data_IF_401784440345
#
_entry.id   IF_401784440345
#
_cell.length_a   1.000
_cell.length_b   1.000
_cell.length_c   1.000
_cell.angle_alpha   90.00
_cell.angle_beta   90.00
_cell.angle_gamma   90.00
#
_symmetry.space_group_name_H-M   'P 1'
#
loop_
_entity.id
_entity.type
_entity.pdbx_description
1 polymer ?
#
# COMPACT_ATOMS: atom_id res chain seq x y z
N UNK A 1 1.07 -6.12 24.63
CA UNK A 1 1.68 -7.35 23.65
C UNK A 1 1.42 -7.28 22.60
N UNK A 2 2.87 -7.79 22.24
CA UNK A 2 3.14 -6.76 20.83
C UNK A 2 2.44 -7.93 19.80
N UNK A 3 1.88 -7.76 18.70
CA UNK A 3 0.91 -9.09 17.62
C UNK A 3 2.60 -8.62 16.76
N UNK A 4 2.79 -10.06 16.13
CA UNK A 4 3.59 -10.29 15.42
C UNK A 4 3.57 -9.75 13.95
N UNK A 5 4.49 -8.71 13.51
CA UNK A 5 4.33 -7.98 12.27
C UNK A 5 3.84 -9.03 11.65
N UNK A 6 2.83 -8.68 10.62
CA UNK A 6 2.11 -9.88 9.41
C UNK A 6 2.92 -9.46 8.36
N UNK A 7 4.18 -10.08 8.26
CA UNK A 7 4.54 -9.70 7.03
C UNK A 7 3.69 -10.37 5.92
N UNK A 8 2.78 -9.59 5.76
CA UNK A 8 2.66 -9.81 4.20
C UNK A 8 3.69 -9.58 3.19
N UNK A 9 3.74 -11.64 2.34
CA UNK A 9 4.51 -11.77 1.61
C UNK A 9 3.82 -10.84 0.10
N UNK A 10 3.31 -9.95 0.13
CA UNK A 10 2.87 -9.43 -1.47
C UNK A 10 4.28 -9.34 -2.38
N UNK A 11 4.15 -9.74 -3.28
CA UNK A 11 5.21 -9.80 -4.87
C UNK A 11 4.54 -7.81 -5.04
N UNK A 12 5.71 -7.29 -5.20
CA UNK A 12 6.15 -6.08 -5.81
C UNK A 12 7.13 -6.14 -6.85
N UNK A 13 6.64 -6.03 -7.99
CA UNK A 13 7.84 -5.45 -8.82
C UNK A 13 8.76 -4.66 -8.69
N UNK A 14 10.37 -4.82 -9.26
CA UNK A 14 11.32 -4.39 -9.11
C UNK A 14 11.04 -2.35 -9.46
N UNK A 15 10.51 -2.54 -9.97
CA UNK A 15 9.83 -1.25 -10.79
C UNK A 15 8.96 -0.07 -10.39
N UNK A 16 7.87 -1.03 -9.17
CA UNK A 16 7.11 -0.35 -9.10
C UNK A 16 7.31 0.20 -7.57
N UNK A 17 8.39 -1.08 -6.74
CA UNK A 17 9.29 -0.86 -5.62
C UNK A 17 10.24 1.03 -5.47
N UNK A 18 10.92 0.50 -6.88
CA UNK A 18 12.14 2.02 -7.03
C UNK A 18 11.35 2.83 -7.24
N UNK A 19 9.87 3.53 -7.68
CA UNK A 19 9.15 4.20 -7.72
C UNK A 19 8.61 4.79 -6.09
N UNK A 20 8.14 3.29 -5.81
CA UNK A 20 7.82 3.89 -4.32
C UNK A 20 8.83 4.77 -3.03
N UNK A 21 9.98 3.59 -3.37
CA UNK A 21 10.85 3.96 -2.61
C UNK A 21 11.67 5.94 -2.67
N UNK A 22 11.36 6.19 -3.77
CA UNK A 22 11.57 7.73 -4.08
C UNK A 22 10.67 8.68 -3.77
N UNK A 23 9.39 7.88 -4.13
CA UNK A 23 8.33 8.60 -3.15
C UNK A 23 8.34 9.08 -1.66
N UNK A 24 8.74 7.68 -0.94
CA UNK A 24 9.05 7.82 0.32
C UNK A 24 9.56 8.90 0.40
N UNK A 25 10.86 8.71 0.22
CA UNK A 25 11.90 9.70 0.37
C UNK A 25 11.58 11.19 0.19
N UNK A 26 10.73 11.36 -0.41
CA UNK A 26 9.93 12.77 -0.73
C UNK A 26 9.37 13.23 0.51
N UNK A 27 8.39 12.28 0.37
CA UNK A 27 6.96 12.32 1.66
C UNK A 27 7.91 12.69 3.21
N UNK A 28 8.63 11.98 3.33
CA UNK A 28 8.94 11.86 4.92
C UNK A 28 10.22 13.01 4.77
N UNK A 29 11.42 13.83 3.88
CA UNK A 29 12.32 14.25 3.75
C UNK A 29 12.00 16.00 3.30
N UNK A 30 10.74 15.94 2.48
CA UNK A 30 10.45 17.07 1.50
C UNK A 30 9.25 17.76 2.28
N UNK A 31 8.45 16.94 3.46
CA UNK A 31 7.25 17.21 4.31
C UNK A 31 6.00 17.39 3.20
N UNK A 32 6.25 16.54 1.93
CA UNK A 32 4.43 16.43 1.30
C UNK A 32 3.96 15.28 1.72
N UNK A 33 2.37 15.52 1.73
CA UNK A 33 1.54 15.07 1.54
C UNK A 33 1.43 14.19 -0.23
N UNK A 34 1.17 12.94 0.35
CA UNK A 34 0.97 11.94 -1.76
C UNK A 34 0.07 11.12 -0.95
N UNK A 35 -1.30 11.46 -2.14
CA UNK A 35 -2.48 10.57 -3.08
C UNK A 35 -1.88 9.67 -3.53
N UNK A 36 -2.44 8.69 -3.83
CA UNK A 36 -2.76 7.96 -5.02
C UNK A 36 -4.32 7.66 -4.71
N UNK A 37 -4.18 8.08 -6.68
CA UNK A 37 -5.92 7.38 -7.35
C UNK A 37 -5.66 6.63 -8.14
N UNK A 38 -5.80 5.21 -8.28
CA UNK A 38 -6.29 3.69 -8.82
C UNK A 38 -7.39 4.05 -8.98
N UNK A 39 -7.57 3.98 -10.17
CA UNK A 39 -8.50 3.53 -11.63
C UNK A 39 -8.65 2.56 -12.66
N UNK A 40 -9.51 1.94 -13.13
CA UNK A 40 -9.33 0.94 -13.98
C UNK A 40 -10.77 0.26 -14.04
N UNK A 41 -10.71 -0.49 -15.08
CA UNK A 41 -11.93 -1.89 -15.54
C UNK A 41 -12.19 -2.29 -14.26
N UNK A 42 -13.71 -3.03 -14.37
CA UNK A 42 -13.48 -4.12 -13.00
C UNK A 42 -13.36 -5.42 -12.99
N UNK A 43 -12.62 -6.09 -12.01
CA UNK A 43 -11.67 -7.35 -11.95
C UNK A 43 -10.05 -6.76 -12.60
N UNK A 44 -9.82 -5.67 -12.94
CA UNK A 44 -8.53 -5.21 -12.59
C UNK A 44 -7.27 -5.53 -12.04
N UNK A 45 -7.72 -5.89 -10.72
CA UNK A 45 -7.00 -5.58 -9.37
C UNK A 45 -6.89 -4.42 -8.84
N UNK A 46 -7.37 -3.63 -8.77
CA UNK A 46 -7.27 -2.18 -8.34
C UNK A 46 -6.90 -2.13 -7.04
N UNK A 47 -8.42 -2.77 -6.08
CA UNK A 47 -7.78 -3.09 -4.87
C UNK A 47 -6.85 -3.62 -4.17
N UNK A 48 -6.59 -4.59 -5.15
CA UNK A 48 -5.18 -5.46 -4.61
C UNK A 48 -4.20 -4.90 -4.74
N UNK A 49 -4.15 -4.04 -6.23
CA UNK A 49 -2.61 -2.91 -5.95
C UNK A 49 -2.57 -2.25 -5.24
N UNK A 50 -4.22 -1.54 -4.60
CA UNK A 50 -3.82 -0.31 -3.69
C UNK A 50 -3.20 -0.68 -1.95
N UNK A 51 -3.45 -2.26 -1.72
CA UNK A 51 -3.63 -2.77 -0.42
C UNK A 51 -1.95 -3.01 -0.52
N UNK A 52 -1.14 -3.42 -1.81
CA UNK A 52 0.20 -4.04 -2.02
C UNK A 52 1.08 -2.79 -1.44
N UNK A 53 0.12 -1.47 -2.02
CA UNK A 53 1.30 -0.09 -1.91
C UNK A 53 1.04 0.63 -0.19
N UNK A 54 0.09 -0.28 0.15
CA UNK A 54 -0.23 0.19 1.68
C UNK A 54 1.04 -0.87 2.69
N UNK A 55 0.76 -1.69 2.64
CA UNK A 55 1.70 -2.84 3.23
C UNK A 55 3.44 -2.39 2.62
N UNK A 56 3.40 -2.05 1.92
CA UNK A 56 5.31 -1.53 1.54
C UNK A 56 5.24 -0.41 2.39
N UNK A 57 4.37 0.66 2.36
CA UNK A 57 4.76 2.05 2.92
C UNK A 57 3.96 2.03 4.54
N UNK A 58 3.60 1.09 5.27
CA UNK A 58 3.20 0.71 6.35
C UNK A 58 3.37 -1.18 6.62
N UNK A 59 4.32 -1.47 6.90
CA UNK A 59 4.16 -3.03 7.20
C UNK A 59 3.20 -3.79 7.92
N UNK A 60 2.50 -2.69 9.12
CA UNK A 60 1.29 -3.15 9.83
C UNK A 60 -0.26 -2.87 8.82
N UNK A 61 -0.04 -2.33 7.77
CA UNK A 61 -1.37 -2.55 7.37
C UNK A 61 -2.10 -4.04 7.00
N UNK A 62 -3.14 -3.87 6.83
CA UNK A 62 -4.13 -4.85 6.88
C UNK A 62 -5.59 -4.72 6.62
N UNK A 63 -6.17 -5.83 6.22
CA UNK A 63 -7.58 -5.72 5.58
C UNK A 63 -8.12 -4.40 6.57
N UNK A 64 -8.42 -4.65 7.78
CA UNK A 64 -9.21 -4.17 8.94
C UNK A 64 -9.01 -2.72 9.21
N UNK A 65 -7.72 -2.33 8.62
CA UNK A 65 -7.22 -0.91 8.26
C UNK A 65 -8.30 0.12 6.99
N UNK A 66 -9.24 -0.42 6.15
CA UNK A 66 -9.73 -0.50 4.98
C UNK A 66 -11.26 -0.22 5.31
N UNK A 67 -12.15 0.86 5.15
CA UNK A 67 -13.42 1.16 5.35
C UNK A 67 -14.66 0.76 4.78
N UNK A 68 -14.08 0.32 3.65
CA UNK A 68 -15.02 -0.69 2.98
C UNK A 68 -14.39 -1.93 2.77
N UNK A 69 -14.81 -2.69 3.22
CA UNK A 69 -13.77 -4.25 3.02
C UNK A 69 -15.57 -4.99 2.15
N UNK A 70 -15.39 -6.35 2.07
CA UNK A 70 -16.13 -6.83 1.55
C UNK A 70 -17.37 -7.88 2.06
N UNK A 71 -17.02 -7.41 3.29
CA UNK A 71 -18.21 -7.93 4.53
C UNK A 71 -18.94 -6.86 5.27
N UNK A 72 -18.64 -5.67 5.05
CA UNK A 72 -19.24 -4.34 5.59
C UNK A 72 -20.16 -3.51 5.15
#
# INVERSE_FOLDING_TARGET
MMMPLIKNDYYISAEIKQQLDKSKEIVINADQDRIFIITGREGSGKSWLAMQIAAYLDPTFCLDDVCFDADS
#
